data_IF_198581728832
#
_entry.id   IF_198581728832
#
_cell.length_a   1.000
_cell.length_b   1.000
_cell.length_c   1.000
_cell.angle_alpha   90.00
_cell.angle_beta   90.00
_cell.angle_gamma   90.00
#
_symmetry.space_group_name_H-M   'P 1'
#
loop_
_entity.id
_entity.type
_entity.pdbx_description
1 polymer ?
#
# COMPACT_ATOMS: atom_id res chain seq x y z
N UNK A 1 -1.17 -12.58 -16.31
CA UNK A 1 0.30 -12.81 -16.33
C UNK A 1 0.94 -12.40 -15.01
N UNK A 2 1.58 -13.52 -15.48
CA UNK A 2 2.63 -13.77 -14.10
C UNK A 2 3.47 -12.45 -13.66
N UNK A 3 3.73 -12.00 -12.92
CA UNK A 3 4.68 -11.24 -12.74
C UNK A 3 5.84 -11.95 -12.27
N UNK A 4 7.26 -11.40 -12.61
CA UNK A 4 8.77 -11.97 -12.47
C UNK A 4 8.61 -11.00 -11.32
N UNK A 5 10.09 -11.80 -10.34
CA UNK A 5 10.81 -10.77 -9.55
C UNK A 5 11.53 -10.14 -9.82
N UNK A 6 11.11 -8.83 -9.20
CA UNK A 6 11.71 -7.52 -9.87
C UNK A 6 13.11 -7.29 -8.61
N UNK A 7 14.33 -7.39 -9.43
CA UNK A 7 15.35 -7.04 -8.20
C UNK A 7 15.57 -5.90 -7.42
N UNK A 8 15.80 -5.65 -6.24
CA UNK A 8 15.42 -4.69 -5.42
C UNK A 8 14.27 -4.27 -5.27
N UNK A 9 13.43 -5.02 -5.38
CA UNK A 9 12.18 -5.01 -4.50
C UNK A 9 11.60 -4.50 -3.35
N UNK A 10 12.61 -5.83 -2.57
CA UNK A 10 12.39 -5.59 -0.60
C UNK A 10 13.01 -3.91 -0.56
N UNK A 11 13.99 -3.91 -1.12
CA UNK A 11 14.98 -2.76 -0.52
C UNK A 11 14.31 -1.00 -0.75
N UNK A 12 13.43 -1.43 -2.45
CA UNK A 12 12.60 -0.36 -2.69
C UNK A 12 11.16 -0.05 -1.40
N UNK A 13 10.61 -1.34 -1.08
CA UNK A 13 9.62 -1.01 -0.30
C UNK A 13 10.47 -0.76 1.89
N UNK A 14 11.24 -1.24 1.69
CA UNK A 14 12.04 -0.57 2.75
C UNK A 14 12.31 0.81 2.49
N UNK A 15 12.85 1.10 1.52
CA UNK A 15 13.39 2.96 1.41
C UNK A 15 12.32 3.46 1.22
N UNK A 16 10.96 3.08 1.71
CA UNK A 16 9.61 4.28 1.20
C UNK A 16 8.67 3.61 2.82
N UNK A 17 9.15 3.80 4.19
CA UNK A 17 8.08 3.54 5.25
C UNK A 17 7.30 4.82 4.97
N UNK A 18 7.04 6.07 4.13
CA UNK A 18 5.99 6.95 4.28
C UNK A 18 5.05 6.23 3.55
N UNK A 19 4.94 5.25 2.36
CA UNK A 19 3.92 4.51 1.95
C UNK A 19 3.80 3.38 2.51
N UNK A 20 4.56 3.09 2.91
CA UNK A 20 4.70 1.36 3.07
C UNK A 20 4.62 0.91 4.95
N UNK A 21 4.17 0.18 5.14
CA UNK A 21 3.78 -0.79 6.49
C UNK A 21 4.02 -2.12 6.41
N UNK A 22 5.75 -1.88 6.65
CA UNK A 22 6.36 -3.48 7.11
C UNK A 22 5.76 -4.49 8.28
N UNK A 23 5.49 -3.61 9.17
CA UNK A 23 4.85 -3.76 10.44
C UNK A 23 3.53 -3.48 10.35
N UNK A 24 2.62 -4.48 10.37
CA UNK A 24 0.91 -3.99 10.12
C UNK A 24 0.94 -4.39 11.83
N UNK A 25 1.62 -5.10 12.46
CA UNK A 25 0.74 -5.03 13.71
C UNK A 25 1.49 -4.08 14.47
N UNK A 26 1.99 -3.23 14.44
CA UNK A 26 2.83 -2.03 15.04
C UNK A 26 1.40 -0.85 14.87
N UNK A 27 0.42 -1.25 13.52
CA UNK A 27 -0.22 -0.47 13.00
C UNK A 27 -1.49 -0.69 13.86
N UNK A 28 -1.78 -1.96 14.24
CA UNK A 28 -2.93 -2.43 14.79
C UNK A 28 -3.71 -0.83 15.64
N UNK A 29 -4.73 -1.21 15.13
CA UNK A 29 -5.81 0.38 15.86
C UNK A 29 -4.94 1.54 15.84
N UNK A 30 -3.80 1.79 15.30
CA UNK A 30 -3.34 3.03 14.84
C UNK A 30 -3.52 3.81 13.27
N UNK A 31 -4.16 3.19 12.79
CA UNK A 31 -4.17 3.78 11.31
C UNK A 31 -5.06 4.87 11.50
N UNK A 32 -5.89 5.47 11.82
CA UNK A 32 -6.39 6.82 11.99
C UNK A 32 -4.96 7.80 11.99
N UNK A 33 -4.13 7.46 13.22
CA UNK A 33 -2.94 8.12 13.36
C UNK A 33 -1.83 8.42 11.98
N UNK A 34 -1.43 7.24 11.35
CA UNK A 34 -1.08 7.08 10.08
C UNK A 34 -1.15 8.05 9.31
N UNK A 35 -2.51 8.31 8.71
CA UNK A 35 -3.86 8.63 7.91
C UNK A 35 -3.96 10.42 8.44
N UNK A 36 -3.79 10.49 9.90
CA UNK A 36 -3.63 11.80 10.49
C UNK A 36 -5.22 12.47 10.28
N UNK A 37 -6.00 11.47 10.21
CA UNK A 37 -7.83 11.85 10.22
C UNK A 37 -8.72 10.76 10.43
N UNK A 38 -9.58 11.33 10.78
CA UNK A 38 -10.71 10.14 10.81
C UNK A 38 -11.70 9.57 9.33
N UNK A 39 -11.17 9.82 8.40
CA UNK A 39 -11.93 9.35 7.39
C UNK A 39 -11.54 8.10 7.43
N UNK A 40 -12.72 7.24 6.65
CA UNK A 40 -13.27 5.93 6.37
C UNK A 40 -12.01 5.00 6.18
N UNK A 41 -11.63 4.02 6.03
CA UNK A 41 -10.91 3.07 5.57
C UNK A 41 -11.37 2.32 4.73
N UNK A 42 -10.41 2.03 3.50
CA UNK A 42 -11.16 1.18 1.93
C UNK A 42 -9.83 0.19 2.25
N UNK A 43 -10.16 -0.74 1.87
CA UNK A 43 -8.52 -2.29 1.79
C UNK A 43 -9.01 -2.94 0.50
N UNK A 44 -8.20 -3.18 0.04
CA UNK A 44 -8.08 -3.75 -1.40
C UNK A 44 -6.77 -5.24 -0.89
N UNK A 45 -7.64 -6.50 -1.09
CA UNK A 45 -6.92 -7.42 -0.71
C UNK A 45 -6.52 -8.30 -2.52
N UNK A 46 -4.76 -7.97 -2.47
CA UNK A 46 -4.81 -8.91 -3.47
C UNK A 46 -4.27 -7.55 -4.38
N UNK A 47 -3.86 -6.01 -4.01
CA UNK A 47 -3.72 -5.06 -5.08
C UNK A 47 -3.05 -5.07 -6.36
N UNK A 48 -1.50 -5.89 -6.51
CA UNK A 48 -0.88 -6.14 -7.65
C UNK A 48 -0.62 -4.76 -7.79
N UNK A 49 -0.18 -4.23 -8.85
CA UNK A 49 0.64 -3.19 -9.02
C UNK A 49 0.23 -1.83 -8.38
N UNK A 50 -0.94 -2.13 -7.51
CA UNK A 50 -1.52 -0.53 -7.13
C UNK A 50 -2.45 0.26 -7.65
N UNK A 51 -2.66 -0.06 -8.83
CA UNK A 51 -2.95 1.03 -9.98
C UNK A 51 -4.79 1.26 -9.69
N UNK A 52 -5.31 0.24 -8.88
CA UNK A 52 -6.91 0.27 -8.68
C UNK A 52 -6.97 1.98 -7.50
N UNK A 53 -6.26 0.93 -6.24
CA UNK A 53 -6.33 1.67 -5.32
C UNK A 53 -6.03 3.51 -5.23
N UNK A 54 -4.41 3.28 -5.82
CA UNK A 54 -4.24 4.70 -6.09
C UNK A 54 -5.42 5.34 -7.13
N UNK A 55 -6.15 4.52 -7.72
CA UNK A 55 -7.38 5.50 -8.90
C UNK A 55 -7.83 5.92 -8.29
N UNK A 56 -8.29 4.90 -6.95
CA UNK A 56 -9.47 5.39 -5.67
C UNK A 56 -9.38 6.42 -4.83
N UNK A 57 -8.23 6.64 -4.54
CA UNK A 57 -7.70 7.42 -3.48
C UNK A 57 -7.69 9.08 -4.40
N UNK A 58 -7.43 8.97 -5.72
CA UNK A 58 -6.89 10.08 -5.95
C UNK A 58 -8.40 10.71 -6.52
N UNK A 59 -9.53 9.30 -6.51
CA UNK A 59 -10.75 10.07 -6.76
C UNK A 59 -11.91 10.24 -5.90
N UNK A 60 -11.41 9.77 -4.62
CA UNK A 60 -11.93 10.29 -3.35
C UNK A 60 -11.04 10.44 -2.28
N UNK A 61 -10.60 11.83 -2.39
CA UNK A 61 -9.52 12.09 -1.40
C UNK A 61 -10.20 12.19 0.23
N UNK A 62 -11.66 11.78 0.40
CA UNK A 62 -12.40 12.16 1.62
C UNK A 62 -12.13 9.87 2.30
N UNK A 63 -11.37 9.40 1.51
CA UNK A 63 -11.37 8.20 2.14
C UNK A 63 -9.79 7.72 2.24
N UNK A 64 -8.89 7.02 2.93
CA UNK A 64 -7.92 6.64 3.12
C UNK A 64 -8.38 5.28 2.35
N UNK A 65 -7.39 4.65 1.91
CA UNK A 65 -7.21 3.40 1.45
C UNK A 65 -5.47 2.59 1.70
N UNK A 66 -5.55 1.52 1.90
CA UNK A 66 -4.73 0.30 2.07
C UNK A 66 -5.05 -0.71 1.21
N UNK A 67 -3.50 -0.44 0.38
CA UNK A 67 -3.41 -1.97 -0.93
C UNK A 67 -2.20 -2.98 0.17
N UNK A 68 -3.27 -4.20 0.22
CA UNK A 68 -2.45 -5.14 0.43
C UNK A 68 -2.32 -6.47 -0.56
N UNK A 69 -0.63 -7.10 -0.45
CA UNK A 69 -0.29 -8.06 -1.84
C UNK A 69 0.94 -8.77 -1.35
N UNK A 70 0.54 -10.30 -1.14
CA UNK A 70 1.64 -11.04 -0.54
C UNK A 70 2.96 -11.35 -1.17
N UNK A 71 2.88 -10.69 -2.71
CA UNK A 71 3.80 -10.87 -3.60
C UNK A 71 4.70 -9.31 -3.27
N UNK A 72 5.46 -9.08 -2.72
CA UNK A 72 6.60 -8.30 -2.26
C UNK A 72 6.76 -7.21 -4.00
N UNK A 73 7.73 -8.34 -4.77
CA UNK A 73 7.71 -7.65 -6.33
C UNK A 73 6.81 -6.74 -7.00
N UNK A 74 5.53 -7.27 -6.87
CA UNK A 74 4.27 -6.74 -7.56
C UNK A 74 3.83 -5.37 -7.19
N UNK A 75 4.23 -5.42 -5.18
CA UNK A 75 3.32 -4.21 -4.83
C UNK A 75 4.76 -3.34 -4.88
N UNK A 76 6.01 -3.68 -5.23
CA UNK A 76 6.92 -2.58 -5.35
C UNK A 76 6.63 -1.69 -6.89
N UNK A 77 5.42 -2.34 -7.60
CA UNK A 77 5.37 -1.23 -8.62
C UNK A 77 4.22 -0.09 -8.55
N UNK A 78 3.61 -0.11 -6.85
CA UNK A 78 2.79 0.60 -6.64
C UNK A 78 3.88 1.54 -6.03
N UNK A 79 4.79 1.74 -6.01
CA UNK A 79 5.93 2.73 -6.08
C UNK A 79 6.47 3.62 -7.11
N UNK A 80 5.75 3.31 -8.22
CA UNK A 80 6.87 3.67 -9.62
C UNK A 80 5.62 5.03 -9.99
#
# INVERSE_FOLDING_TARGET
MRVRNRKGATELLEANPQYVVLNPLEAKAKWRDLFGNDNPIHVEVGSGKGAFVSGMAKQNPDINYIGIDIQKSVLSYALD
#
